data_IF_053239309763
#
_entry.id   IF_053239309763
#
_cell.length_a   1.000
_cell.length_b   1.000
_cell.length_c   1.000
_cell.angle_alpha   90.00
_cell.angle_beta   90.00
_cell.angle_gamma   90.00
#
_symmetry.space_group_name_H-M   'P 1'
#
loop_
_entity.id
_entity.type
_entity.pdbx_description
1 polymer ?
#
# COMPACT_ATOMS: atom_id res chain seq x y z
N UNK A 1 -4.44 19.49 13.88
CA UNK A 1 -4.42 17.86 14.19
C UNK A 1 -4.20 17.42 12.99
N UNK A 2 -2.92 16.90 12.87
CA UNK A 2 -2.42 16.29 11.25
C UNK A 2 -3.23 15.67 11.05
N UNK A 3 -3.28 15.19 9.61
CA UNK A 3 -4.76 14.51 8.69
C UNK A 3 -3.96 13.28 8.64
N UNK A 4 -4.24 12.23 9.30
CA UNK A 4 -3.49 10.87 8.46
C UNK A 4 -2.77 10.87 7.14
N UNK A 5 -3.69 11.50 6.36
CA UNK A 5 -2.95 11.87 5.17
C UNK A 5 -1.99 12.49 4.50
N UNK A 6 -1.48 13.62 5.63
CA UNK A 6 -0.77 14.28 5.61
C UNK A 6 0.62 13.49 6.63
N UNK A 7 0.35 12.32 7.17
CA UNK A 7 1.48 11.59 8.00
C UNK A 7 1.65 10.96 6.68
N UNK A 8 1.24 9.92 6.07
CA UNK A 8 1.13 9.16 5.22
C UNK A 8 2.33 9.70 3.76
N UNK A 9 1.86 11.11 3.59
CA UNK A 9 2.84 11.56 2.48
C UNK A 9 4.07 11.81 2.93
N UNK A 10 4.74 11.97 4.08
CA UNK A 10 5.45 12.10 4.88
C UNK A 10 6.62 11.11 5.03
N UNK A 11 6.00 10.13 4.85
CA UNK A 11 6.74 8.59 4.87
C UNK A 11 7.55 8.40 3.29
N UNK A 12 7.23 9.29 2.47
CA UNK A 12 8.39 9.53 1.81
C UNK A 12 8.46 8.17 0.63
N UNK A 13 7.52 7.41 -0.16
CA UNK A 13 7.55 6.42 -0.66
C UNK A 13 9.28 6.60 -1.52
N UNK A 14 9.70 5.45 -1.65
CA UNK A 14 10.65 5.33 -2.85
C UNK A 14 10.04 5.56 -4.02
N UNK A 15 11.61 5.42 -5.21
CA UNK A 15 10.56 5.19 -6.73
C UNK A 15 10.14 4.15 -6.79
N UNK A 16 10.95 3.08 -6.50
CA UNK A 16 10.74 1.95 -7.10
C UNK A 16 9.17 1.42 -6.09
N UNK A 17 8.63 1.40 -4.66
CA UNK A 17 7.78 1.16 -4.03
C UNK A 17 6.87 1.84 -5.16
N UNK A 18 6.96 3.24 -5.82
CA UNK A 18 5.99 4.08 -6.38
C UNK A 18 5.61 3.18 -7.48
N UNK A 19 6.57 2.85 -8.32
CA UNK A 19 6.28 2.14 -9.61
C UNK A 19 5.57 0.86 -9.73
N UNK A 20 6.00 0.06 -8.12
CA UNK A 20 4.81 -1.37 -8.15
C UNK A 20 3.75 -0.75 -7.63
N UNK A 21 3.46 0.04 -7.21
CA UNK A 21 2.30 0.40 -7.12
C UNK A 21 1.59 1.29 -8.52
N UNK A 22 2.00 1.87 -8.87
CA UNK A 22 1.54 2.12 -10.43
C UNK A 22 1.68 1.03 -11.46
N UNK A 23 2.20 -0.21 -11.44
CA UNK A 23 2.15 -1.50 -12.34
C UNK A 23 1.10 -2.07 -11.47
N UNK A 24 0.54 -2.06 -10.41
CA UNK A 24 -0.46 -2.91 -9.41
C UNK A 24 -1.84 -1.96 -10.23
N UNK A 25 -2.01 -0.77 -9.86
CA UNK A 25 -2.77 0.14 -9.98
C UNK A 25 -3.31 -0.62 -11.83
N UNK A 26 -2.49 -0.43 -12.54
CA UNK A 26 -2.71 -0.91 -13.76
C UNK A 26 -3.52 -2.06 -13.97
N UNK A 27 -2.77 -3.43 -13.55
CA UNK A 27 -2.86 -4.89 -13.18
C UNK A 27 -4.02 -5.08 -13.04
N UNK A 28 -4.79 -4.62 -11.29
CA UNK A 28 -5.72 -4.51 -10.99
C UNK A 28 -7.21 -3.86 -11.52
N UNK A 29 -6.80 -2.70 -12.02
CA UNK A 29 -7.97 -1.87 -13.08
C UNK A 29 -8.06 -2.92 -14.42
N UNK A 30 -6.92 -3.88 -14.99
CA UNK A 30 -7.38 -4.51 -16.06
C UNK A 30 -7.99 -5.80 -15.88
N UNK A 31 -8.24 -6.11 -14.71
CA UNK A 31 -9.29 -7.28 -13.74
C UNK A 31 -10.73 -6.93 -14.40
N UNK A 32 -11.47 -7.78 -15.03
CA UNK A 32 -13.23 -7.66 -15.81
C UNK A 32 -13.71 -7.30 -14.16
N UNK A 33 -13.60 -8.00 -13.59
CA UNK A 33 -14.38 -7.92 -12.17
C UNK A 33 -13.66 -6.78 -11.16
N UNK A 34 -13.09 -5.99 -11.73
CA UNK A 34 -12.49 -4.14 -11.13
C UNK A 34 -13.21 -3.44 -11.80
N UNK A 35 -13.62 -3.69 -12.98
CA UNK A 35 -14.26 -2.31 -14.11
C UNK A 35 -15.22 -1.32 -13.69
N UNK A 36 -16.09 -1.59 -12.12
CA UNK A 36 -17.11 -0.79 -11.73
C UNK A 36 -15.62 0.02 -10.33
N UNK A 37 -14.57 -0.81 -10.21
CA UNK A 37 -13.96 -0.37 -8.63
C UNK A 37 -12.73 0.19 -8.72
N UNK A 38 -12.62 0.56 -10.50
CA UNK A 38 -11.24 1.31 -10.52
C UNK A 38 -10.78 1.98 -9.52
N UNK A 39 -8.87 2.25 -9.27
CA UNK A 39 -8.35 2.55 -8.32
C UNK A 39 -7.45 3.99 -9.60
N UNK A 40 -8.08 5.44 -9.45
CA UNK A 40 -7.07 6.31 -10.30
C UNK A 40 -6.31 6.77 -9.70
N UNK A 41 -5.13 6.67 -9.05
CA UNK A 41 -3.49 7.10 -8.66
C UNK A 41 -3.19 6.08 -7.72
N UNK A 42 -1.57 6.02 -7.77
CA UNK A 42 -0.90 5.20 -7.17
C UNK A 42 -0.94 5.51 -5.39
N UNK A 43 -1.41 7.03 -5.09
CA UNK A 43 -1.65 7.61 -3.80
C UNK A 43 -2.63 7.12 -3.60
N UNK A 44 -4.25 6.61 -4.41
CA UNK A 44 -5.19 6.34 -3.49
C UNK A 44 -4.89 4.60 -3.52
N UNK A 45 -4.59 3.83 -3.88
CA UNK A 45 -4.08 2.55 -3.57
C UNK A 45 -3.19 2.53 -2.37
N UNK A 46 -2.15 3.46 -2.12
CA UNK A 46 -1.30 3.57 -0.79
C UNK A 46 -2.25 3.76 0.56
N UNK A 47 -2.73 4.82 0.09
CA UNK A 47 -3.92 5.18 1.04
C UNK A 47 -4.83 3.74 2.01
N UNK A 48 -5.36 3.34 0.57
CA UNK A 48 -6.42 2.37 0.78
C UNK A 48 -5.69 1.03 1.29
N UNK A 49 -4.47 0.77 1.41
CA UNK A 49 -3.87 -0.23 1.80
C UNK A 49 -2.95 0.03 3.44
N UNK A 50 -2.80 1.25 3.66
CA UNK A 50 -2.66 1.58 4.76
C UNK A 50 -3.70 1.96 5.59
N UNK A 51 -5.04 2.14 5.41
CA UNK A 51 -6.03 2.00 6.00
C UNK A 51 -6.64 0.54 6.33
N UNK A 52 -6.07 -0.29 5.26
CA UNK A 52 -6.63 -1.87 5.61
C UNK A 52 -5.25 -2.24 6.14
N UNK A 53 -4.20 -1.78 6.40
CA UNK A 53 -3.20 -2.50 7.37
C UNK A 53 -3.94 -1.75 9.05
N UNK A 54 -4.30 -0.59 8.75
CA UNK A 54 -5.16 -0.24 10.44
C UNK A 54 -5.76 -0.92 10.66
N UNK A 55 -6.49 -1.56 9.72
CA UNK A 55 -8.02 -2.02 10.28
C UNK A 55 -7.79 -3.53 10.39
N UNK A 56 -6.47 -4.15 10.22
CA UNK A 56 -5.79 -5.39 10.11
C UNK A 56 -5.30 -5.39 11.70
N UNK A 57 -4.29 -4.58 11.67
CA UNK A 57 -3.72 -4.07 13.43
C UNK A 57 -4.08 -2.71 13.84
N UNK A 58 -4.95 -3.18 14.59
CA UNK A 58 -5.59 -1.61 15.24
C UNK A 58 -4.60 -0.98 16.48
N UNK A 59 -3.75 -2.04 16.84
CA UNK A 59 -2.63 -0.96 17.32
C UNK A 59 -1.52 -0.15 16.37
N UNK A 60 -1.81 0.29 15.17
CA UNK A 60 -1.29 1.41 13.99
C UNK A 60 -1.87 2.28 14.24
N UNK A 61 -1.24 3.71 14.89
CA UNK A 61 -1.58 4.65 14.63
C UNK A 61 -1.23 5.38 13.32
N UNK A 62 -2.28 5.25 12.22
CA UNK A 62 -1.80 6.19 11.01
C UNK A 62 -0.94 7.28 11.17
N UNK A 63 -1.67 8.39 12.04
CA UNK A 63 -1.39 9.79 12.24
C UNK A 63 0.05 9.93 13.27
N UNK A 64 0.65 8.74 13.60
CA UNK A 64 1.93 8.65 14.44
C UNK A 64 3.20 8.00 13.80
N UNK A 65 2.89 7.00 12.70
CA UNK A 65 3.62 5.99 12.03
C UNK A 65 4.62 6.54 11.46
N UNK A 66 5.96 5.92 11.73
CA UNK A 66 6.98 6.57 10.70
C UNK A 66 7.75 5.02 9.88
N UNK A 67 8.54 5.62 9.29
CA UNK A 67 9.16 4.76 8.29
C UNK A 67 9.86 3.54 9.20
N UNK A 68 10.59 4.27 10.02
CA UNK A 68 11.67 3.23 11.21
C UNK A 68 10.59 2.21 11.69
N UNK A 69 9.45 2.39 12.31
CA UNK A 69 8.49 1.51 12.81
C UNK A 69 7.94 0.50 11.56
N UNK A 70 7.72 0.97 10.19
CA UNK A 70 7.37 0.17 9.30
C UNK A 70 8.36 -1.11 9.27
N UNK A 71 9.96 -1.12 9.26
CA UNK A 71 10.72 -1.63 8.96
C UNK A 71 10.73 -2.50 9.96
N UNK A 72 10.93 -1.90 11.71
CA UNK A 72 11.29 -1.96 12.79
C UNK A 72 10.71 -3.43 13.21
N UNK A 73 9.42 -3.14 12.82
CA UNK A 73 8.23 -4.10 12.92
C UNK A 73 7.42 -4.44 11.92
N UNK A 74 8.46 -5.33 10.88
CA UNK A 74 8.18 -5.53 9.68
C UNK A 74 7.54 -6.15 9.76
N UNK A 75 6.06 -4.63 9.61
CA UNK A 75 5.08 -4.62 8.83
C UNK A 75 4.77 -4.30 7.28
N UNK A 76 3.54 -5.44 6.95
CA UNK A 76 3.16 -5.87 6.00
C UNK A 76 3.36 -5.18 4.06
N UNK A 77 3.17 -3.82 4.50
CA UNK A 77 3.11 -2.21 3.95
C UNK A 77 4.12 -1.72 3.13
N UNK A 78 5.50 -2.92 3.62
CA UNK A 78 6.83 -2.51 3.20
C UNK A 78 6.92 -2.75 1.99
N UNK A 79 6.31 -3.50 1.11
CA UNK A 79 6.37 -3.89 -0.24
C UNK A 79 4.90 -4.36 -0.65
N UNK A 80 4.63 -3.98 -1.98
CA UNK A 80 3.09 -4.36 -2.57
C UNK A 80 2.71 -5.54 -2.43
N UNK A 81 4.10 -6.78 -2.79
CA UNK A 81 4.15 -7.85 -2.75
C UNK A 81 3.54 -8.24 -1.19
N UNK A 82 4.52 -8.04 0.08
CA UNK A 82 3.90 -8.29 1.00
C UNK A 82 2.95 -8.25 1.44
N UNK A 83 2.04 -6.63 1.21
CA UNK A 83 0.87 -6.39 1.26
C UNK A 83 -0.45 -7.50 0.75
N UNK A 84 0.07 -7.87 -0.31
CA UNK A 84 -0.67 -9.25 -0.78
C UNK A 84 -0.82 -10.07 -0.63
N UNK A 85 0.71 -10.67 0.48
CA UNK A 85 0.46 -11.97 1.14
C UNK A 85 -0.03 -11.99 2.46
N UNK A 86 -0.12 -10.70 3.01
CA UNK A 86 -1.02 -10.19 4.06
C UNK A 86 -2.54 -9.92 4.34
N UNK A 87 -2.78 -10.08 2.76
CA UNK A 87 -4.55 -9.72 2.23
C UNK A 87 -4.66 -8.44 2.56
N UNK A 88 -3.74 -7.30 2.67
CA UNK A 88 -4.03 -5.72 2.73
C UNK A 88 -4.71 -5.64 1.03
N UNK A 89 -4.06 -6.21 0.16
CA UNK A 89 -4.57 -6.27 -1.13
C UNK A 89 -4.69 -7.24 -1.75
N UNK A 90 -5.69 -7.49 -2.89
CA UNK A 90 -6.20 -8.47 -3.40
C UNK A 90 -5.01 -9.11 -4.33
N UNK A 91 -4.89 -10.14 -4.58
CA UNK A 91 -4.01 -10.33 -5.77
C UNK A 91 -3.90 -10.01 -7.50
N UNK A 92 -3.06 -9.84 -7.75
CA UNK A 92 -3.09 -9.19 -9.12
C UNK A 92 -2.23 -9.87 -10.30
N UNK A 93 -2.22 -10.20 -11.59
CA UNK A 93 -1.46 -10.95 -12.27
C UNK A 93 0.26 -9.98 -11.89
N UNK A 94 1.21 -11.19 -11.87
CA UNK A 94 2.62 -11.17 -11.37
C UNK A 94 3.07 -10.43 -10.29
N UNK A 95 1.86 -10.43 -8.99
CA UNK A 95 1.85 -9.56 -7.75
C UNK A 95 3.27 -9.68 -7.10
N UNK A 96 4.17 -11.29 -7.19
CA UNK A 96 5.12 -11.78 -6.60
C UNK A 96 6.06 -11.03 -6.50
N UNK A 97 6.51 -10.07 -8.30
CA UNK A 97 7.61 -9.52 -8.50
C UNK A 97 7.54 -8.07 -7.71
N UNK A 98 6.23 -7.28 -7.16
CA UNK A 98 6.45 -6.23 -6.44
C UNK A 98 6.98 -5.90 -5.40
N UNK A 99 8.23 -6.38 -5.42
CA UNK A 99 8.84 -6.57 -4.08
C UNK A 99 9.88 -5.15 -3.52
N UNK A 100 9.92 -4.33 -4.54
CA UNK A 100 10.48 -2.98 -3.83
C UNK A 100 9.81 -2.58 -2.92
N UNK A 101 11.07 -1.87 -2.13
CA UNK A 101 10.62 -1.69 -0.47
C UNK A 101 9.96 0.05 -0.45
N UNK A 102 8.99 0.14 0.12
CA UNK A 102 9.01 1.66 0.75
C UNK A 102 9.81 2.55 0.84
#
# INVERSE_FOLDING_TARGET
>A
MGSITANLHSLQPSTGFKDDLRLYVMRYNGLPENAEKEVYSWVNLYLKMMHQLAKSYPEIDLKTITRDYIYENDLPCISVKRAVEAGLLPPVTDWELLDRTL
#
